data_IF_327333203967
#
_entry.id   IF_327333203967
#
_cell.length_a   1.000
_cell.length_b   1.000
_cell.length_c   1.000
_cell.angle_alpha   90.00
_cell.angle_beta   90.00
_cell.angle_gamma   90.00
#
_symmetry.space_group_name_H-M   'P 1'
#
loop_
_entity.id
_entity.type
_entity.pdbx_description
1 polymer ?
#
# COMPACT_ATOMS: atom_id res chain seq x y z
N UNK A 1 -29.37 -46.43 -7.90
CA UNK A 1 -29.40 -45.36 -6.79
C UNK A 1 -27.85 -44.64 -6.92
N UNK A 2 -28.24 -43.73 -6.44
CA UNK A 2 -27.60 -42.65 -6.37
C UNK A 2 -26.05 -42.45 -5.54
N UNK A 3 -24.90 -42.78 -6.22
CA UNK A 3 -23.49 -42.62 -5.65
C UNK A 3 -23.25 -41.15 -4.81
N UNK A 4 -23.34 -41.32 -3.43
CA UNK A 4 -23.24 -40.00 -2.34
C UNK A 4 -21.75 -39.44 -3.01
N UNK A 5 -21.84 -38.10 -3.47
CA UNK A 5 -20.66 -37.36 -3.33
C UNK A 5 -20.03 -37.33 -2.27
N UNK A 6 -18.90 -37.56 -1.77
CA UNK A 6 -18.75 -37.62 -0.60
C UNK A 6 -17.21 -36.49 -0.65
N UNK A 7 -17.76 -35.18 -0.56
CA UNK A 7 -16.55 -34.34 -0.72
C UNK A 7 -15.59 -34.51 0.82
N UNK A 8 -14.35 -34.49 0.27
CA UNK A 8 -13.77 -34.56 1.49
C UNK A 8 -14.23 -33.70 2.45
N UNK A 9 -14.55 -33.47 3.63
CA UNK A 9 -14.16 -33.08 4.68
C UNK A 9 -12.95 -32.42 5.11
N UNK A 10 -12.78 -31.49 5.24
CA UNK A 10 -11.62 -30.58 5.83
C UNK A 10 -10.69 -31.29 6.85
N UNK A 11 -10.04 -31.58 7.41
CA UNK A 11 -9.33 -31.69 9.13
C UNK A 11 -9.76 -30.37 9.62
N UNK A 12 -10.59 -30.72 10.67
CA UNK A 12 -10.61 -29.02 11.92
C UNK A 12 -9.44 -28.69 12.42
N UNK A 13 -8.33 -29.74 12.45
CA UNK A 13 -7.15 -28.66 13.07
C UNK A 13 -6.42 -28.30 11.39
N UNK A 14 -6.46 -28.32 10.42
CA UNK A 14 -6.09 -27.55 9.16
C UNK A 14 -6.97 -26.41 9.37
N UNK A 15 -8.35 -26.72 9.47
CA UNK A 15 -9.29 -25.49 9.12
C UNK A 15 -8.89 -24.13 10.56
N UNK A 16 -8.53 -24.53 11.83
CA UNK A 16 -7.97 -23.92 13.20
C UNK A 16 -6.33 -23.36 12.74
N UNK A 17 -5.91 -23.64 12.12
CA UNK A 17 -4.80 -23.43 11.72
C UNK A 17 -4.87 -21.53 10.73
N UNK A 18 -5.53 -22.59 9.33
CA UNK A 18 -5.81 -21.61 8.26
C UNK A 18 -6.19 -19.92 8.97
N UNK A 19 -7.66 -20.38 10.06
CA UNK A 19 -8.10 -19.20 10.76
C UNK A 19 -7.11 -18.20 11.68
N UNK A 20 -6.48 -18.88 12.15
CA UNK A 20 -5.18 -18.23 13.56
C UNK A 20 -4.15 -17.90 12.34
N UNK A 21 -3.54 -17.85 11.23
CA UNK A 21 -2.84 -17.46 10.02
C UNK A 21 -3.38 -16.09 9.55
N UNK A 22 -5.00 -16.20 9.23
CA UNK A 22 -5.77 -15.04 8.53
C UNK A 22 -5.86 -14.21 9.21
N UNK A 23 -6.17 -14.16 10.98
CA UNK A 23 -6.24 -13.42 11.58
C UNK A 23 -5.15 -12.66 11.91
N UNK A 24 -4.19 -13.10 11.84
CA UNK A 24 -2.62 -12.39 11.89
C UNK A 24 -2.41 -11.59 10.68
N UNK A 25 -2.66 -11.82 9.30
CA UNK A 25 -2.95 -11.11 7.98
C UNK A 25 -3.89 -10.29 8.37
N UNK A 26 -4.88 -10.54 9.18
CA UNK A 26 -5.89 -9.25 8.88
C UNK A 26 -5.15 -8.08 9.93
N UNK A 27 -4.29 -8.34 11.15
CA UNK A 27 -3.86 -7.69 12.01
C UNK A 27 -2.60 -6.89 11.17
N UNK A 28 -2.24 -7.21 10.08
CA UNK A 28 -1.34 -6.70 9.77
C UNK A 28 -1.64 -5.51 8.40
N UNK A 29 -2.60 -6.69 8.10
CA UNK A 29 -3.74 -5.39 7.28
C UNK A 29 -4.28 -4.28 7.44
N UNK A 30 -4.87 -4.23 9.04
CA UNK A 30 -5.29 -2.68 9.90
C UNK A 30 -3.75 -1.94 10.19
N UNK A 31 -3.17 -2.12 10.17
CA UNK A 31 -1.27 -1.76 10.65
C UNK A 31 -1.23 -0.96 9.36
N UNK A 32 -1.02 -1.79 8.52
CA UNK A 32 -1.05 -1.45 7.14
C UNK A 32 -2.05 -0.13 6.61
N UNK A 33 -3.30 -0.12 6.71
CA UNK A 33 -4.04 0.99 6.64
C UNK A 33 -4.05 2.43 7.26
N UNK A 34 -3.51 2.15 9.06
CA UNK A 34 -3.20 3.18 10.08
C UNK A 34 -1.73 3.99 9.38
N UNK A 35 -0.83 2.94 9.62
CA UNK A 35 0.39 4.00 8.66
C UNK A 35 0.10 4.37 7.32
N UNK A 36 -0.33 3.75 6.03
CA UNK A 36 -0.69 4.58 5.06
C UNK A 36 -1.80 5.88 5.54
N UNK A 37 -3.09 5.86 6.76
CA UNK A 37 -3.18 7.31 6.68
C UNK A 37 -2.44 8.12 7.15
N UNK A 38 -1.63 7.76 8.40
CA UNK A 38 -0.61 8.90 8.68
C UNK A 38 0.48 9.24 7.63
N UNK A 39 0.80 8.26 6.58
CA UNK A 39 1.58 8.88 5.49
C UNK A 39 0.93 9.66 4.75
N UNK A 40 -0.83 9.89 4.54
CA UNK A 40 -0.99 10.34 3.71
C UNK A 40 -1.29 11.78 4.11
N UNK A 41 -1.50 12.06 5.53
CA UNK A 41 -1.52 13.69 6.48
C UNK A 41 -0.17 14.37 6.16
N UNK A 42 0.88 13.92 6.04
CA UNK A 42 2.27 14.22 5.13
C UNK A 42 2.31 14.56 4.07
N UNK A 43 1.66 13.56 3.10
CA UNK A 43 1.84 13.92 2.15
C UNK A 43 0.70 15.58 1.50
N UNK A 44 -0.38 15.14 2.17
CA UNK A 44 -1.37 16.39 2.11
C UNK A 44 -0.55 17.69 2.62
N UNK A 45 -0.18 18.07 3.45
CA UNK A 45 0.93 18.86 4.11
C UNK A 45 1.94 19.56 3.18
N UNK A 46 2.64 18.00 2.51
CA UNK A 46 3.83 18.37 1.06
C UNK A 46 2.46 19.30 0.49
N UNK A 47 2.01 18.78 0.13
CA UNK A 47 0.84 19.45 -0.94
C UNK A 47 -0.05 20.24 -1.12
N UNK A 48 -0.09 21.34 0.16
CA UNK A 48 -0.50 22.49 0.89
C UNK A 48 0.58 23.22 0.54
N UNK A 49 1.87 22.87 1.08
CA UNK A 49 3.03 23.69 1.05
C UNK A 49 3.65 24.35 -0.53
N UNK A 50 3.13 22.74 -1.44
CA UNK A 50 3.93 23.32 -2.89
C UNK A 50 2.80 24.08 -3.57
N UNK A 51 1.52 23.55 -2.77
CA UNK A 51 0.30 24.81 -3.88
C UNK A 51 0.51 26.44 -3.18
N UNK A 52 0.73 26.52 -2.07
CA UNK A 52 1.21 27.81 -1.37
C UNK A 52 2.56 28.21 -1.94
N UNK A 53 3.82 27.85 -2.75
CA UNK A 53 4.31 28.16 -3.29
C UNK A 53 4.75 28.00 -4.76
N UNK A 54 3.71 27.96 -5.26
CA UNK A 54 4.06 27.64 -6.99
C UNK A 54 4.77 26.21 -7.21
N UNK A 55 5.31 25.71 -6.52
CA UNK A 55 5.90 24.29 -6.73
C UNK A 55 4.97 23.22 -7.09
N UNK A 56 5.76 22.73 -8.33
CA UNK A 56 4.76 21.45 -8.99
C UNK A 56 4.50 20.07 -7.64
N UNK A 57 3.49 19.54 -8.63
CA UNK A 57 2.65 18.17 -7.76
C UNK A 57 4.05 16.86 -7.83
N UNK A 58 4.45 16.76 -9.25
CA UNK A 58 5.46 15.56 -9.53
C UNK A 58 6.86 16.57 -9.33
N UNK A 59 7.83 15.51 -8.69
CA UNK A 59 9.06 15.58 -8.55
C UNK A 59 9.53 14.29 -8.60
N UNK A 60 9.94 13.91 -10.01
CA UNK A 60 10.41 12.79 -11.20
C UNK A 60 12.21 12.86 -10.04
N UNK A 61 13.17 13.52 -9.47
CA UNK A 61 13.84 13.28 -9.50
C UNK A 61 14.06 12.43 -7.82
N UNK A 62 12.85 12.64 -6.78
CA UNK A 62 12.29 12.41 -5.43
C UNK A 62 11.89 11.41 -5.95
N UNK A 63 10.55 11.46 -6.46
CA UNK A 63 10.19 9.51 -6.85
C UNK A 63 11.31 8.82 -7.33
N UNK A 64 12.10 8.62 -8.32
CA UNK A 64 12.92 7.94 -8.59
C UNK A 64 14.23 7.46 -7.62
N UNK A 65 14.34 8.57 -6.37
CA UNK A 65 15.12 7.78 -5.11
C UNK A 65 14.10 6.90 -4.16
N UNK A 66 13.05 7.62 -3.88
CA UNK A 66 12.17 6.61 -3.33
C UNK A 66 12.11 5.06 -3.80
N UNK A 67 11.97 5.27 -4.92
CA UNK A 67 11.63 3.49 -5.65
C UNK A 67 12.82 3.00 -5.34
N UNK A 68 14.22 4.12 -5.60
CA UNK A 68 15.56 3.15 -5.35
C UNK A 68 15.54 2.66 -4.13
N UNK A 69 15.00 3.26 -2.74
CA UNK A 69 15.15 3.16 -1.47
C UNK A 69 14.09 2.00 -1.21
N UNK A 70 12.95 1.93 -1.49
CA UNK A 70 12.55 0.99 -1.70
C UNK A 70 12.33 -0.33 -1.79
N UNK A 71 12.96 -0.31 -2.94
CA UNK A 71 13.01 -1.62 -3.75
C UNK A 71 14.61 -2.26 -2.92
N UNK A 72 15.62 -1.62 -2.28
CA UNK A 72 16.39 -1.81 -1.51
C UNK A 72 15.72 -2.28 -0.22
N UNK A 73 14.84 -1.77 0.74
CA UNK A 73 13.79 -2.33 1.84
C UNK A 73 13.31 -3.69 1.86
N UNK A 74 12.85 -3.71 -0.12
CA UNK A 74 12.01 -4.88 0.04
C UNK A 74 13.00 -6.33 -0.10
N UNK A 75 14.09 -6.14 -0.94
CA UNK A 75 15.33 -7.02 -0.61
C UNK A 75 15.40 -7.22 0.77
N UNK A 76 15.80 -6.62 1.49
CA UNK A 76 16.01 -6.46 2.97
C UNK A 76 14.88 -7.11 3.60
N UNK A 77 13.21 -7.14 3.85
CA UNK A 77 12.58 -7.78 3.67
C UNK A 77 12.46 -8.96 3.53
N UNK A 78 12.71 -9.60 2.35
CA UNK A 78 12.84 -11.09 1.43
C UNK A 78 11.54 -10.80 0.74
N UNK A 79 11.05 -9.45 0.59
CA UNK A 79 9.38 -8.97 -0.79
C UNK A 79 10.26 -8.81 -1.75
N UNK A 80 9.70 -9.00 -3.53
CA UNK A 80 9.70 -8.84 -4.01
C UNK A 80 10.19 -7.43 -4.59
N UNK A 81 11.10 -6.93 -5.04
CA UNK A 81 11.57 -5.41 -5.27
C UNK A 81 10.51 -5.09 -6.61
N UNK A 82 9.86 -5.90 -7.52
CA UNK A 82 9.05 -5.36 -8.47
C UNK A 82 7.82 -5.37 -8.16
N UNK A 83 7.47 -6.20 -7.15
CA UNK A 83 6.63 -5.68 -6.41
C UNK A 83 6.35 -4.94 -5.55
N UNK A 84 6.93 -4.34 -4.88
CA UNK A 84 7.12 -3.38 -3.88
C UNK A 84 7.36 -1.83 -4.82
N UNK A 85 7.87 -1.64 -5.65
CA UNK A 85 7.81 -0.91 -6.87
C UNK A 85 6.30 -0.85 -6.80
N UNK A 86 5.78 -1.55 -8.07
CA UNK A 86 4.59 -1.34 -8.50
C UNK A 86 3.11 -0.81 -7.25
N UNK A 87 3.49 -1.17 -5.69
CA UNK A 87 2.56 -1.30 -4.92
C UNK A 87 3.07 0.70 -4.82
N UNK A 88 4.10 0.91 -4.43
CA UNK A 88 4.49 2.24 -4.26
C UNK A 88 4.33 3.07 -5.03
N UNK A 89 4.52 2.71 -6.54
CA UNK A 89 3.75 3.58 -7.69
C UNK A 89 2.51 3.79 -8.25
N UNK A 90 1.80 3.06 -7.46
CA UNK A 90 0.35 3.17 -6.92
C UNK A 90 0.14 4.22 -5.89
N UNK A 91 0.72 3.85 -4.84
CA UNK A 91 0.59 5.23 -3.90
C UNK A 91 1.13 6.76 -4.38
N UNK A 92 2.22 6.47 -5.35
CA UNK A 92 2.41 7.82 -5.08
C UNK A 92 1.70 8.41 -6.10
N UNK A 93 0.50 7.74 -7.53
CA UNK A 93 -0.29 8.26 -8.08
C UNK A 93 -1.03 8.95 -7.38
N UNK A 94 -1.69 8.41 -6.31
CA UNK A 94 -2.65 8.83 -5.54
C UNK A 94 -2.49 10.29 -4.77
N UNK A 95 -1.14 10.24 -4.67
CA UNK A 95 -0.47 11.43 -3.96
C UNK A 95 -0.17 12.36 -5.30
N UNK A 96 0.23 12.68 -5.99
CA UNK A 96 0.12 13.36 -7.12
C UNK A 96 -1.62 13.48 -7.57
N UNK A 97 -2.24 13.21 -7.47
CA UNK A 97 -3.58 13.41 -8.01
C UNK A 97 -4.07 14.21 -7.13
N UNK A 98 -4.10 14.01 -5.45
CA UNK A 98 -4.67 14.83 -4.23
C UNK A 98 -3.70 16.68 -4.64
N UNK A 99 -2.08 16.47 -4.91
CA UNK A 99 -1.41 17.90 -5.49
C UNK A 99 -2.23 18.56 -5.89
N UNK A 100 -2.40 17.78 -7.15
CA UNK A 100 -2.67 18.50 -8.31
C UNK A 100 -4.14 19.35 -7.79
N UNK A 101 -4.79 18.69 -7.37
CA UNK A 101 -6.60 19.51 -6.80
C UNK A 101 -6.30 20.11 -5.68
N UNK A 102 -5.38 20.21 -5.12
CA UNK A 102 -4.83 21.20 -4.06
C UNK A 102 -4.17 22.31 -4.53
N UNK A 103 -3.96 22.29 -5.47
CA UNK A 103 -3.33 23.49 -6.42
C UNK A 103 -4.28 24.07 -7.07
N UNK A 104 -5.32 23.18 -7.74
CA UNK A 104 -6.69 23.98 -8.28
C UNK A 104 -7.38 24.65 -7.17
N UNK A 105 -7.54 24.61 -6.22
CA UNK A 105 -8.19 24.95 -4.97
C UNK A 105 -7.68 25.77 -4.50
N UNK A 106 -6.26 26.24 -5.00
CA UNK A 106 -5.38 27.56 -3.92
C UNK A 106 -5.76 28.81 -5.00
N UNK A 107 -5.92 28.74 -6.39
CA UNK A 107 -6.55 29.62 -7.36
C UNK A 107 -7.95 30.04 -6.95
#
# INVERSE_FOLDING_TARGET
MVAENSSPSIDPAVMAELVSIRQSIDNIDAALIHMLAERFKFTQQVGRLKATHDLPASDPAREARQVARLRALAEDANLDPAFAEKWFNFVVSEVIHHHERLAADAE
#
